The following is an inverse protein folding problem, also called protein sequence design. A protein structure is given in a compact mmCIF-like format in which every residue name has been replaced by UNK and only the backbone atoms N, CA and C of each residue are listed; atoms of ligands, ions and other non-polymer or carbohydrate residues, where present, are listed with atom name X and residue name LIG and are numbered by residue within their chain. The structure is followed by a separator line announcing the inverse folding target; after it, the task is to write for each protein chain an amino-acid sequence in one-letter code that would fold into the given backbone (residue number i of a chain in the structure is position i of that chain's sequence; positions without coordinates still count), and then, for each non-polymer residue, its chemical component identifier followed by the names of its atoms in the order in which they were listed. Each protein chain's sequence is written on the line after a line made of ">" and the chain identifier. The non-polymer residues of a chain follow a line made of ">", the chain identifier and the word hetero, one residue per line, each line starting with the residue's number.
data_IF_129476449129
#
_entry.id   IF_129476449129
#
_cell.length_a   1.000
_cell.length_b   1.000
_cell.length_c   1.000
_cell.angle_alpha   90.00
_cell.angle_beta   90.00
_cell.angle_gamma   90.00
#
_symmetry.space_group_name_H-M   'P 1'
#
loop_
_entity.id
_entity.type
_entity.pdbx_description
1 polymer ?
#
# COMPACT_ATOMS: atom_id res chain seq x y z
N UNK A 1 -42.66 24.58 58.98
CA UNK A 1 -40.70 25.46 59.51
C UNK A 1 -40.00 26.31 58.16
N UNK A 2 -40.07 27.41 58.67
CA UNK A 2 -39.40 28.46 58.12
C UNK A 2 -37.79 28.32 58.12
N UNK A 3 -37.11 27.85 57.05
CA UNK A 3 -35.69 27.65 56.90
C UNK A 3 -34.86 29.54 57.14
N UNK A 4 -34.17 29.17 58.52
CA UNK A 4 -33.54 30.37 58.84
C UNK A 4 -32.21 31.28 57.81
N UNK A 5 -32.11 32.47 58.14
CA UNK A 5 -31.35 33.18 56.84
C UNK A 5 -30.00 32.38 56.62
N UNK A 6 -29.16 31.75 57.83
CA UNK A 6 -27.95 30.63 57.56
C UNK A 6 -28.47 29.89 56.88
N UNK A 7 -29.56 28.93 56.84
CA UNK A 7 -29.69 27.73 55.91
C UNK A 7 -30.19 28.16 54.48
N UNK A 8 -30.57 29.30 54.47
CA UNK A 8 -30.27 30.15 52.83
C UNK A 8 -29.36 30.24 51.87
N UNK A 9 -28.57 30.79 52.73
CA UNK A 9 -27.00 30.86 52.93
C UNK A 9 -26.27 29.70 51.87
N UNK A 10 -26.48 28.91 53.31
CA UNK A 10 -25.88 27.71 52.77
C UNK A 10 -26.21 26.65 51.60
N UNK A 11 -27.94 26.82 51.17
CA UNK A 11 -28.60 26.17 50.33
C UNK A 11 -27.68 26.69 48.89
N UNK A 12 -27.73 28.57 49.00
CA UNK A 12 -27.66 29.29 47.77
C UNK A 12 -26.25 29.04 47.22
N UNK A 13 -25.31 28.75 48.50
CA UNK A 13 -23.93 28.63 48.19
C UNK A 13 -23.75 27.14 47.22
N UNK A 14 -24.24 26.49 47.77
CA UNK A 14 -23.79 25.05 47.25
C UNK A 14 -24.51 24.81 45.63
N UNK A 15 -25.60 25.45 45.86
CA UNK A 15 -26.56 25.60 44.24
C UNK A 15 -25.38 26.61 43.36
N UNK A 16 -24.44 27.73 44.06
CA UNK A 16 -23.40 28.45 43.21
C UNK A 16 -22.80 27.38 42.82
N UNK A 17 -21.83 26.67 43.38
CA UNK A 17 -21.13 25.72 43.61
C UNK A 17 -21.49 24.42 42.29
N UNK A 18 -22.29 23.79 42.75
CA UNK A 18 -22.86 23.05 41.49
C UNK A 18 -23.21 23.62 40.08
N UNK A 19 -23.42 24.63 40.04
CA UNK A 19 -23.50 25.45 38.17
C UNK A 19 -22.59 25.88 38.15
N UNK A 20 -21.13 26.26 38.96
CA UNK A 20 -20.08 26.38 38.67
C UNK A 20 -19.49 25.22 37.88
N UNK A 21 -19.34 24.17 38.91
CA UNK A 21 -19.15 22.95 38.26
C UNK A 21 -19.60 22.18 36.81
N UNK A 22 -21.08 22.45 36.48
CA UNK A 22 -21.77 22.28 35.42
C UNK A 22 -21.31 23.12 34.21
N UNK A 23 -20.76 24.17 34.42
CA UNK A 23 -20.82 25.19 33.82
C UNK A 23 -19.02 25.61 32.99
N UNK A 24 -18.57 25.18 34.09
CA UNK A 24 -16.82 25.38 33.77
C UNK A 24 -16.12 23.73 33.57
N UNK A 25 -16.74 23.13 34.68
CA UNK A 25 -16.30 22.06 34.46
C UNK A 25 -16.47 20.63 33.37
N UNK A 26 -18.04 20.81 32.77
CA UNK A 26 -18.26 19.84 32.02
C UNK A 26 -17.31 20.41 30.65
N UNK A 27 -17.50 22.11 29.89
CA UNK A 27 -16.92 22.35 29.15
C UNK A 27 -15.56 22.56 28.75
N UNK A 28 -14.62 22.60 30.24
CA UNK A 28 -13.20 22.22 30.17
C UNK A 28 -12.74 20.75 30.15
N UNK A 29 -13.75 19.39 30.72
CA UNK A 29 -13.73 18.46 30.24
C UNK A 29 -14.00 17.88 29.21
N UNK A 30 -14.85 18.59 28.49
CA UNK A 30 -15.04 17.98 27.02
C UNK A 30 -13.67 19.18 26.17
N UNK A 31 -13.15 19.77 26.16
CA UNK A 31 -12.24 20.76 25.56
C UNK A 31 -10.93 19.68 25.88
N UNK A 32 -10.56 19.26 26.96
CA UNK A 32 -9.09 18.46 27.66
C UNK A 32 -9.58 17.00 27.06
N UNK A 33 -10.37 16.46 27.05
CA UNK A 33 -10.65 15.27 26.96
C UNK A 33 -11.05 15.46 24.95
N UNK A 34 -11.14 16.55 24.32
CA UNK A 34 -10.98 16.21 22.66
C UNK A 34 -9.49 16.49 22.15
N UNK A 35 -8.83 16.94 22.72
CA UNK A 35 -7.07 17.25 22.91
C UNK A 35 -6.31 15.53 22.75
N UNK A 36 -7.29 15.02 23.20
CA UNK A 36 -6.61 13.32 22.65
C UNK A 36 -6.73 13.32 21.44
N UNK A 37 -6.75 14.13 20.38
CA UNK A 37 -6.65 13.58 19.04
C UNK A 37 -5.61 12.35 19.34
N UNK A 38 -6.00 11.06 19.31
CA UNK A 38 -5.34 9.80 18.78
C UNK A 38 -5.05 10.23 17.45
N UNK A 39 -3.44 10.91 17.08
CA UNK A 39 -2.61 10.62 15.91
C UNK A 39 -2.37 9.77 15.87
N UNK A 40 -2.70 9.39 14.43
CA UNK A 40 -2.07 8.24 13.77
C UNK A 40 -0.81 7.67 13.94
N UNK A 41 -0.52 6.32 14.08
CA UNK A 41 1.11 6.37 13.82
C UNK A 41 1.47 6.79 12.63
N UNK A 42 2.94 6.91 12.41
CA UNK A 42 3.51 6.88 11.15
C UNK A 42 3.16 6.12 10.23
N UNK A 43 3.11 4.95 10.14
CA UNK A 43 2.73 3.50 9.31
C UNK A 43 1.01 3.90 9.55
N UNK A 44 0.19 3.92 10.14
CA UNK A 44 -1.25 4.38 9.53
C UNK A 44 -0.97 5.80 8.62
N UNK A 45 -0.40 6.52 8.78
CA UNK A 45 -0.22 7.88 8.08
C UNK A 45 0.09 7.53 6.68
N UNK A 46 1.10 6.65 6.49
CA UNK A 46 1.75 6.26 5.13
C UNK A 46 0.90 5.38 4.68
N UNK A 47 0.13 4.21 5.20
CA UNK A 47 -1.03 3.42 4.35
C UNK A 47 -2.17 3.93 3.59
N UNK A 48 -2.48 5.54 4.58
CA UNK A 48 -3.44 6.77 4.18
C UNK A 48 -3.43 7.40 3.43
N UNK A 49 -1.86 7.38 2.95
CA UNK A 49 -1.53 8.89 1.57
C UNK A 49 -1.36 7.68 0.48
N UNK A 50 -0.51 6.21 0.69
CA UNK A 50 -0.82 5.25 -0.15
C UNK A 50 -2.06 5.03 -0.87
N UNK A 51 -2.67 4.27 -0.31
CA UNK A 51 -4.48 4.27 -0.68
C UNK A 51 -5.09 5.33 -1.52
N UNK A 52 -4.55 6.66 -1.43
CA UNK A 52 -4.94 7.50 -2.14
C UNK A 52 -3.84 7.88 -3.40
N UNK A 53 -2.73 7.56 -3.25
CA UNK A 53 -1.39 7.58 -4.07
C UNK A 53 -0.59 6.53 -4.26
N UNK A 54 -1.11 5.57 -5.05
CA UNK A 54 -0.54 4.45 -5.23
C UNK A 54 0.88 4.57 -5.68
N UNK A 55 1.72 3.67 -4.63
CA UNK A 55 3.21 3.65 -4.65
C UNK A 55 3.21 3.26 -6.50
N UNK A 56 4.55 3.80 -7.27
CA UNK A 56 5.10 3.69 -8.64
C UNK A 56 6.65 2.94 -8.22
N UNK A 57 7.00 1.26 -8.77
CA UNK A 57 8.40 1.25 -8.25
C UNK A 57 8.61 1.01 -10.03
N UNK A 58 10.32 1.34 -9.87
CA UNK A 58 10.74 2.19 -11.19
C UNK A 58 11.58 0.58 -11.71
N UNK A 59 11.78 -0.65 -10.89
CA UNK A 59 12.39 -1.11 -11.10
C UNK A 59 12.21 -2.98 -10.45
N UNK A 60 11.63 -4.01 -11.30
CA UNK A 60 11.04 -5.26 -10.59
C UNK A 60 11.69 -6.20 -11.65
N UNK A 61 12.80 -7.24 -10.93
CA UNK A 61 13.25 -8.34 -11.65
C UNK A 61 12.17 -9.46 -12.11
N UNK A 62 10.99 -9.80 -11.56
CA UNK A 62 10.10 -10.30 -11.17
C UNK A 62 10.54 -11.62 -12.52
N UNK A 63 10.29 -10.89 -14.27
CA UNK A 63 10.48 -11.44 -15.29
C UNK A 63 11.61 -12.23 -15.32
N UNK A 64 12.62 -11.85 -14.68
CA UNK A 64 14.24 -12.65 -14.75
C UNK A 64 13.78 -13.89 -13.75
N UNK A 65 13.36 -13.75 -12.71
CA UNK A 65 12.92 -14.34 -11.75
C UNK A 65 12.20 -15.82 -12.21
N UNK A 66 10.92 -15.58 -13.13
CA UNK A 66 10.41 -16.67 -13.63
C UNK A 66 11.40 -16.94 -14.82
N UNK A 67 12.08 -16.73 -15.67
CA UNK A 67 12.95 -17.03 -16.59
C UNK A 67 13.70 -17.93 -15.05
N UNK A 68 14.45 -17.79 -14.45
CA UNK A 68 15.22 -18.39 -13.90
C UNK A 68 14.88 -20.45 -12.98
N UNK A 69 13.44 -19.71 -12.50
CA UNK A 69 12.46 -20.91 -11.95
C UNK A 69 12.15 -21.66 -12.80
N UNK A 70 11.00 -20.81 -14.01
CA UNK A 70 10.22 -21.91 -14.75
C UNK A 70 10.75 -21.91 -16.37
N UNK A 71 12.01 -21.13 -16.59
CA UNK A 71 12.16 -21.11 -18.10
C UNK A 71 10.94 -20.53 -18.65
N UNK A 72 10.44 -19.67 -18.09
CA UNK A 72 9.62 -18.92 -18.99
C UNK A 72 8.11 -19.62 -19.28
N UNK A 73 8.01 -20.83 -18.71
CA UNK A 73 7.06 -21.49 -18.81
C UNK A 73 6.07 -21.32 -17.49
N UNK A 74 4.83 -20.37 -17.69
CA UNK A 74 3.67 -20.15 -16.84
C UNK A 74 2.73 -20.79 -16.56
N UNK A 75 2.72 -21.96 -16.99
CA UNK A 75 0.99 -22.68 -16.75
C UNK A 75 0.95 -22.95 -15.35
N UNK A 76 2.11 -23.35 -14.52
CA UNK A 76 1.82 -23.61 -13.31
C UNK A 76 2.55 -22.82 -12.46
N UNK A 77 2.74 -21.44 -13.03
CA UNK A 77 3.33 -19.81 -12.05
C UNK A 77 2.08 -19.78 -11.36
N UNK A 78 2.07 -19.81 -9.88
CA UNK A 78 0.87 -19.38 -9.18
C UNK A 78 2.13 -17.67 -8.53
N UNK A 79 1.82 -16.54 -9.03
CA UNK A 79 1.88 -15.55 -8.36
C UNK A 79 1.67 -14.74 -7.32
N UNK A 80 0.32 -15.69 -6.58
CA UNK A 80 0.18 -15.31 -5.44
C UNK A 80 0.51 -15.25 -4.32
N UNK A 81 1.64 -16.42 -3.85
CA UNK A 81 2.62 -16.44 -3.31
C UNK A 81 3.87 -17.20 -3.81
N UNK A 82 5.10 -16.50 -4.11
CA UNK A 82 6.24 -16.66 -4.66
C UNK A 82 7.60 -16.81 -3.47
N UNK A 83 7.01 -16.88 -2.03
CA UNK A 83 8.00 -17.01 -1.06
C UNK A 83 8.78 -18.34 -0.99
N UNK A 84 7.94 -19.16 -1.40
CA UNK A 84 8.92 -20.70 -1.67
C UNK A 84 10.07 -20.83 -2.74
N UNK A 85 9.92 -19.57 -3.83
CA UNK A 85 10.91 -19.52 -4.97
C UNK A 85 12.02 -18.66 -4.26
N UNK A 86 13.44 -18.99 -3.73
CA UNK A 86 14.46 -18.64 -3.27
C UNK A 86 15.10 -17.88 -4.31
N UNK A 87 15.89 -16.47 -4.19
CA UNK A 87 16.95 -15.73 -5.08
C UNK A 87 18.21 -16.12 -4.18
N UNK A 88 18.40 -16.31 -3.67
CA UNK A 88 19.56 -17.15 -2.93
C UNK A 88 19.02 -18.05 -2.25
N UNK A 89 20.30 -19.20 -1.48
CA UNK A 89 19.91 -20.10 -0.57
C UNK A 89 19.08 -20.06 0.88
N UNK A 90 18.99 -18.38 0.95
CA UNK A 90 18.58 -17.89 2.68
C UNK A 90 17.57 -16.50 2.00
N UNK A 91 17.24 -16.28 0.66
CA UNK A 91 16.26 -15.20 0.98
C UNK A 91 15.44 -15.59 -0.35
N UNK A 92 13.90 -15.46 0.23
CA UNK A 92 13.08 -15.66 -0.51
C UNK A 92 12.48 -14.67 -1.77
N UNK A 93 11.93 -15.41 -2.93
CA UNK A 93 11.69 -13.97 -3.72
C UNK A 93 11.14 -13.00 -2.98
N UNK A 94 11.20 -11.75 -3.13
CA UNK A 94 10.59 -10.43 -3.40
C UNK A 94 9.26 -10.12 -3.74
N UNK A 95 8.65 -10.92 -4.56
CA UNK A 95 7.55 -9.99 -5.41
C UNK A 95 6.64 -11.26 -5.38
N UNK A 96 5.36 -11.08 -4.96
CA UNK A 96 3.94 -11.93 -5.38
C UNK A 96 2.70 -10.75 -5.49
N UNK A 97 1.93 -11.31 -5.84
CA UNK A 97 0.54 -10.62 -5.94
C UNK A 97 -0.12 -10.13 -4.54
N UNK A 98 0.02 -11.08 -3.60
CA UNK A 98 -0.29 -10.53 -1.97
C UNK A 98 0.49 -9.65 -1.63
N UNK A 99 2.08 -9.53 -1.49
CA UNK A 99 3.06 -8.43 -1.45
C UNK A 99 2.92 -7.22 -1.88
N UNK A 100 2.42 -6.99 -3.09
CA UNK A 100 2.72 -6.23 -3.97
C UNK A 100 0.89 -5.37 -3.34
N UNK A 101 0.09 -5.98 -3.08
CA UNK A 101 -1.17 -5.51 -2.57
C UNK A 101 -0.95 -5.10 -1.19
N UNK A 102 0.08 -5.82 -0.36
CA UNK A 102 -0.24 -5.28 0.62
C UNK A 102 0.70 -3.64 0.76
N UNK A 103 1.87 -3.86 0.55
CA UNK A 103 2.63 -2.91 -0.32
C UNK A 103 2.26 -1.74 -1.07
N UNK A 104 0.94 -1.72 -1.05
CA UNK A 104 0.06 -0.57 -1.72
C UNK A 104 0.91 -0.23 -3.23
N UNK A 105 1.26 -1.21 -3.86
CA UNK A 105 1.61 -1.07 -5.25
C UNK A 105 0.51 -0.77 -6.12
N UNK A 106 0.84 0.39 -6.62
CA UNK A 106 -0.89 1.16 -8.00
C UNK A 106 0.28 0.72 -9.32
N UNK A 107 1.74 0.75 -9.33
CA UNK A 107 2.52 0.33 -10.73
C UNK A 107 3.83 -0.25 -10.28
N UNK A 108 4.15 -0.65 -11.69
CA UNK A 108 5.61 -1.11 -11.61
C UNK A 108 6.14 -1.03 -12.72
N UNK A 109 7.29 -0.88 -13.01
CA UNK A 109 8.13 -1.12 -14.35
C UNK A 109 8.79 -2.22 -14.01
N UNK A 110 8.50 -3.40 -14.98
CA UNK A 110 9.07 -4.81 -14.93
C UNK A 110 9.96 -4.61 -15.67
N UNK A 111 11.39 -4.92 -15.46
CA UNK A 111 12.75 -5.00 -15.71
C UNK A 111 12.71 -6.09 -16.74
N UNK A 112 12.92 -5.78 -18.13
CA UNK A 112 12.37 -6.56 -19.12
C UNK A 112 14.65 -7.00 -18.90
N UNK A 113 15.17 -7.49 -18.44
CA UNK A 113 16.39 -7.59 -18.43
C UNK A 113 17.20 -8.60 -19.57
N UNK A 114 18.24 -8.65 -20.00
CA UNK A 114 19.15 -9.66 -20.01
C UNK A 114 20.85 -9.68 -19.78
N UNK A 115 21.42 -10.42 -19.76
CA UNK A 115 22.53 -10.53 -18.88
C UNK A 115 23.56 -9.98 -20.13
N UNK A 116 24.57 -9.57 -19.99
CA UNK A 116 25.51 -8.84 -20.72
C UNK A 116 26.32 -9.96 -21.85
N UNK A 117 25.98 -10.90 -21.20
CA UNK A 117 26.91 -12.38 -22.19
C UNK A 117 26.30 -12.53 -23.38
N UNK A 118 24.53 -12.18 -23.56
CA UNK A 118 24.10 -11.62 -24.73
C UNK A 118 24.42 -11.32 -25.97
N UNK A 119 25.16 -10.10 -25.25
CA UNK A 119 25.61 -9.10 -26.25
C UNK A 119 26.34 -9.20 -27.73
N UNK A 120 26.08 -8.90 -28.77
CA UNK A 120 26.19 -9.40 -29.95
C UNK A 120 26.52 -10.59 -30.43
N UNK A 121 25.14 -11.23 -29.67
CA UNK A 121 24.80 -12.96 -29.87
C UNK A 121 23.04 -12.60 -30.02
N UNK A 122 22.28 -13.28 -28.94
CA UNK A 122 21.11 -13.17 -29.07
C UNK A 122 20.00 -12.53 -28.12
N UNK A 123 21.22 -11.00 -27.83
CA UNK A 123 20.09 -9.68 -26.88
C UNK A 123 18.72 -9.83 -27.13
N UNK A 124 18.75 -9.15 -28.73
CA UNK A 124 17.32 -8.61 -29.05
C UNK A 124 16.55 -10.72 -28.79
N UNK A 125 16.91 -11.44 -29.00
CA UNK A 125 15.88 -12.79 -28.58
C UNK A 125 15.43 -12.85 -27.14
N UNK A 126 16.46 -12.68 -25.95
CA UNK A 126 16.27 -12.24 -24.60
C UNK A 126 15.41 -11.30 -24.59
N UNK A 127 15.32 -10.52 -24.81
CA UNK A 127 14.40 -9.34 -24.50
C UNK A 127 13.59 -9.44 -25.26
N UNK A 128 12.86 -10.12 -26.23
CA UNK A 128 11.69 -10.29 -26.99
C UNK A 128 10.76 -11.52 -25.90
N UNK A 129 11.82 -12.18 -25.73
CA UNK A 129 11.47 -13.28 -24.82
C UNK A 129 10.93 -13.34 -23.29
N UNK A 130 11.19 -12.08 -22.82
CA UNK A 130 11.10 -11.05 -21.38
C UNK A 130 9.88 -10.81 -21.32
N UNK A 131 9.81 -9.84 -22.87
CA UNK A 131 8.78 -8.75 -22.95
C UNK A 131 7.10 -10.16 -23.04
N UNK A 132 7.61 -10.69 -23.89
CA UNK A 132 6.52 -12.21 -23.90
C UNK A 132 5.92 -12.75 -22.70
N UNK A 133 6.89 -13.35 -21.71
CA UNK A 133 6.76 -13.89 -20.17
C UNK A 133 6.06 -12.95 -19.79
N UNK A 134 6.32 -11.35 -19.67
CA UNK A 134 5.23 -10.45 -18.61
C UNK A 134 3.98 -10.00 -19.50
N UNK A 135 4.16 -10.08 -20.82
CA UNK A 135 2.46 -9.67 -21.92
C UNK A 135 1.95 -10.97 -21.06
N UNK A 136 2.31 -12.50 -21.00
CA UNK A 136 1.44 -13.26 -20.53
C UNK A 136 1.42 -13.41 -19.05
N UNK A 137 2.23 -12.89 -18.29
CA UNK A 137 2.23 -13.10 -17.09
C UNK A 137 0.43 -12.29 -16.60
N UNK A 138 0.72 -10.51 -17.33
CA UNK A 138 -0.14 -9.82 -17.38
C UNK A 138 -2.00 -10.05 -18.05
N UNK A 139 -1.70 -11.15 -18.75
CA UNK A 139 -3.14 -11.90 -18.90
C UNK A 139 -3.83 -12.73 -18.22
N UNK A 140 -2.53 -13.44 -17.69
CA UNK A 140 -2.84 -14.77 -17.06
C UNK A 140 -3.41 -14.10 -15.66
N UNK A 141 -3.29 -12.88 -15.37
CA UNK A 141 -3.77 -12.50 -13.98
C UNK A 141 -4.35 -10.52 -14.21
N UNK A 142 -5.51 -10.75 -15.59
CA UNK A 142 -6.12 -9.48 -15.58
C UNK A 142 -7.13 -8.36 -14.83
N UNK A 143 -7.29 -9.09 -13.45
CA UNK A 143 -8.10 -8.28 -12.43
C UNK A 143 -6.93 -8.15 -11.33
N UNK A 144 -5.50 -8.57 -11.80
CA UNK A 144 -4.04 -7.50 -10.83
C UNK A 144 -3.69 -6.48 -11.72
N UNK A 145 -3.46 -6.86 -12.55
CA UNK A 145 -2.55 -6.50 -13.78
C UNK A 145 -2.94 -5.47 -14.99
N UNK A 146 -2.73 -4.27 -15.38
CA UNK A 146 -3.50 -4.00 -16.39
C UNK A 146 -2.03 -3.46 -17.07
N UNK A 147 -1.52 -3.46 -18.15
CA UNK A 147 -0.44 -2.92 -19.32
C UNK A 147 -0.51 -1.62 -19.75
N UNK A 148 0.24 -0.62 -18.92
CA UNK A 148 0.25 0.64 -19.49
C UNK A 148 1.46 1.37 -20.53
N UNK A 149 1.39 1.92 -21.31
CA UNK A 149 2.30 2.66 -22.04
C UNK A 149 2.21 4.38 -22.11
N UNK A 150 1.49 4.50 -21.05
CA UNK A 150 1.08 5.97 -20.88
C UNK A 150 0.49 6.48 -19.83
N UNK A 151 0.72 7.80 -19.24
CA UNK A 151 0.39 8.38 -17.67
C UNK A 151 -0.62 8.19 -17.67
N UNK A 152 -1.40 8.23 -18.62
CA UNK A 152 -3.21 8.19 -18.63
C UNK A 152 -3.62 6.67 -18.72
N UNK A 153 -3.10 5.64 -19.23
CA UNK A 153 -3.29 4.59 -18.62
C UNK A 153 -2.88 4.28 -17.07
N UNK A 154 -1.87 4.63 -16.65
CA UNK A 154 -1.74 4.52 -15.49
C UNK A 154 -2.32 4.73 -14.37
N UNK A 155 -3.22 6.18 -14.68
CA UNK A 155 -4.10 6.55 -14.11
C UNK A 155 -5.69 5.62 -13.70
N UNK A 156 -6.20 4.63 -15.22
CA UNK A 156 -6.99 4.26 -15.56
C UNK A 156 -6.70 3.06 -14.76
N UNK A 157 -5.48 2.44 -15.00
CA UNK A 157 -5.39 0.82 -13.81
C UNK A 157 -5.58 1.23 -12.36
N UNK A 158 -5.41 2.37 -11.72
CA UNK A 158 -5.27 3.12 -10.43
C UNK A 158 -6.86 3.43 -10.20
N UNK A 159 -7.33 3.60 -11.25
CA UNK A 159 -9.10 3.54 -10.58
C UNK A 159 -9.61 2.74 -10.90
N UNK A 160 -9.40 1.57 -11.47
CA UNK A 160 -9.53 -0.06 -11.54
C UNK A 160 -8.83 -1.08 -10.46
N UNK A 161 -8.23 0.17 -9.76
CA UNK A 161 -7.50 -1.18 -8.68
C UNK A 161 -6.63 -1.93 -9.22
N UNK A 162 -6.08 -1.69 -10.71
CA UNK A 162 -5.37 -2.84 -10.83
C UNK A 162 -3.80 -1.91 -10.62
N UNK A 163 -2.78 -3.01 -10.66
CA UNK A 163 -1.25 -2.37 -10.75
C UNK A 163 -1.07 -2.34 -12.44
N UNK A 164 -0.26 -1.04 -12.54
CA UNK A 164 0.33 -0.46 -13.71
C UNK A 164 1.57 -1.07 -14.03
N UNK A 165 1.30 -2.11 -15.51
CA UNK A 165 2.16 -2.55 -15.47
C UNK A 165 3.12 -2.50 -17.09
N UNK A 166 4.25 -1.85 -16.19
CA UNK A 166 5.02 -0.57 -17.56
C UNK A 166 6.47 -1.31 -17.98
N UNK A 167 7.17 -1.42 -18.92
CA UNK A 167 8.59 -2.52 -19.26
C UNK A 167 9.43 -1.13 -19.37
N UNK A 168 10.90 -1.36 -18.43
CA UNK A 168 11.89 -0.87 -18.60
C UNK A 168 12.76 -1.97 -19.06
N UNK A 169 13.70 -1.70 -20.23
CA UNK A 169 14.45 -2.19 -21.25
C UNK A 169 16.04 -1.94 -20.41
N UNK A 170 16.46 -3.22 -19.43
CA UNK A 170 17.95 -3.09 -18.94
C UNK A 170 18.69 -3.53 -19.39
#
# INVERSE_FOLDING_TARGET
>A
MALTRKQLIIIGSLVAIVIIGLVVGIPVGIVVGRQKSTSLTVEKQAYQILEKNPLIDGHNDLPWRVRQKFRNNINNLDLYNMTQYHVSNTTPSQTDITRLRQGQVGGQFWSIYTTCAHQGKDATISFLEQIDVMNRIIAKYPDVFQMATTAEEVRQAFSTKRIASLFGVE
#
